data_IF_440912871812
#
_entry.id   IF_440912871812
#
_cell.length_a   1.000
_cell.length_b   1.000
_cell.length_c   1.000
_cell.angle_alpha   90.00
_cell.angle_beta   90.00
_cell.angle_gamma   90.00
#
_symmetry.space_group_name_H-M   'P 1'
#
loop_
_entity.id
_entity.type
_entity.pdbx_description
1 polymer ?
#
# COMPACT_ATOMS: atom_id res chain seq x y z
N UNK A 1 -9.59 27.42 -6.41
CA UNK A 1 -9.62 26.53 -8.13
C UNK A 1 -9.18 25.43 -7.63
N UNK A 2 -8.07 24.27 -6.98
CA UNK A 2 -7.38 23.90 -6.59
C UNK A 2 -7.59 22.59 -7.27
N UNK A 3 -9.10 21.95 -6.79
CA UNK A 3 -9.24 20.35 -6.81
C UNK A 3 -9.07 20.04 -7.98
N UNK A 4 -9.32 20.41 -8.94
CA UNK A 4 -9.21 19.59 -10.43
C UNK A 4 -7.91 19.15 -10.36
N UNK A 5 -6.69 20.28 -10.07
CA UNK A 5 -5.05 19.86 -10.49
C UNK A 5 -4.98 18.55 -9.24
N UNK A 6 -5.55 18.91 -8.50
CA UNK A 6 -4.97 17.87 -7.08
C UNK A 6 -5.79 16.13 -7.60
N UNK A 7 -6.83 16.40 -7.79
CA UNK A 7 -7.63 15.29 -8.34
C UNK A 7 -6.60 14.74 -9.95
N UNK A 8 -6.18 15.62 -10.62
CA UNK A 8 -5.18 14.77 -11.63
C UNK A 8 -3.85 14.35 -11.58
N UNK A 9 -3.42 14.69 -10.37
CA UNK A 9 -2.31 14.23 -9.55
C UNK A 9 -2.41 12.85 -9.05
N UNK A 10 -3.89 12.71 -8.24
CA UNK A 10 -3.95 11.28 -7.69
C UNK A 10 -4.37 10.25 -8.63
N UNK A 11 -4.79 10.55 -9.81
CA UNK A 11 -4.78 10.29 -10.80
C UNK A 11 -3.66 9.41 -11.80
N UNK A 12 -2.92 10.07 -11.98
CA UNK A 12 -1.10 9.55 -12.31
C UNK A 12 -0.77 9.08 -11.36
N UNK A 13 -0.94 9.37 -9.53
CA UNK A 13 -0.09 8.65 -9.09
C UNK A 13 -0.41 6.54 -8.65
N UNK A 14 -1.81 6.76 -8.91
CA UNK A 14 -2.68 5.08 -9.24
C UNK A 14 -2.33 4.94 -10.42
N UNK A 15 -2.01 5.19 -11.59
CA UNK A 15 -1.97 5.09 -13.10
C UNK A 15 -0.54 4.05 -12.98
N UNK A 16 0.67 5.50 -12.01
CA UNK A 16 1.91 4.70 -11.77
C UNK A 16 1.86 3.86 -11.25
N UNK A 17 1.50 3.49 -10.44
CA UNK A 17 1.09 2.16 -9.53
C UNK A 17 1.28 0.85 -10.40
N UNK A 18 0.13 1.00 -10.99
CA UNK A 18 -0.62 0.00 -12.08
C UNK A 18 0.47 -0.17 -13.58
N UNK A 19 1.48 0.50 -13.61
CA UNK A 19 2.38 0.65 -14.89
C UNK A 19 3.04 -0.60 -14.71
N UNK A 20 3.11 -1.13 -16.61
CA UNK A 20 3.90 -2.25 -17.00
C UNK A 20 5.13 -2.03 -16.42
N UNK A 21 5.98 -1.42 -16.38
CA UNK A 21 7.63 -0.78 -16.14
C UNK A 21 7.53 -0.75 -14.63
N UNK A 22 8.63 -1.95 -13.90
CA UNK A 22 8.75 -1.98 -12.68
C UNK A 22 9.58 -0.82 -11.74
N UNK A 23 10.36 0.06 -13.02
CA UNK A 23 10.81 1.39 -12.32
C UNK A 23 9.85 2.24 -12.25
N UNK A 24 8.96 2.51 -12.89
CA UNK A 24 7.87 3.42 -12.74
C UNK A 24 7.39 2.86 -11.69
N UNK A 25 6.70 2.09 -11.18
CA UNK A 25 5.76 1.57 -9.97
C UNK A 25 7.10 1.99 -8.93
N UNK A 26 8.16 1.58 -8.75
CA UNK A 26 9.25 2.15 -7.91
C UNK A 26 8.92 3.47 -7.05
N UNK A 27 9.55 3.83 -7.92
CA UNK A 27 9.05 5.43 -8.10
C UNK A 27 7.97 6.32 -7.61
N UNK A 28 7.05 5.78 -8.44
CA UNK A 28 5.79 6.14 -8.11
C UNK A 28 5.57 5.96 -6.69
N UNK A 29 5.66 4.41 -5.91
CA UNK A 29 5.51 4.05 -4.52
C UNK A 29 6.57 4.85 -3.97
N UNK A 30 7.53 5.56 -3.95
CA UNK A 30 8.66 6.12 -3.24
C UNK A 30 7.89 7.51 -3.21
N UNK A 31 7.40 7.97 -4.21
CA UNK A 31 6.71 9.41 -3.90
C UNK A 31 5.55 9.44 -2.85
N UNK A 32 4.61 8.52 -3.37
CA UNK A 32 3.52 8.35 -2.57
C UNK A 32 3.72 8.13 -1.22
N UNK A 33 5.00 7.46 -0.74
CA UNK A 33 5.40 7.35 0.80
C UNK A 33 6.52 8.78 0.65
N UNK A 34 6.99 10.06 0.18
CA UNK A 34 7.16 11.13 0.57
C UNK A 34 6.43 11.95 0.95
N UNK A 35 5.40 12.10 0.39
CA UNK A 35 4.63 12.66 -0.39
C UNK A 35 3.01 11.98 0.44
N UNK A 36 2.44 12.00 1.76
CA UNK A 36 1.46 10.75 1.68
C UNK A 36 -0.07 11.53 1.80
N UNK A 37 -0.42 10.83 0.51
CA UNK A 37 -2.06 11.39 0.09
C UNK A 37 -2.79 10.19 1.14
N UNK A 38 -3.90 10.39 1.56
CA UNK A 38 -5.14 9.27 1.94
C UNK A 38 -5.76 8.30 0.93
N UNK A 39 -5.71 9.24 0.04
CA UNK A 39 -6.12 8.59 -1.04
C UNK A 39 -5.17 7.73 -2.28
N UNK A 40 -4.22 7.45 -1.55
CA UNK A 40 -3.19 6.58 -1.93
C UNK A 40 -3.15 5.15 -1.74
N UNK A 41 -4.10 5.02 -0.60
CA UNK A 41 -4.17 3.65 0.48
C UNK A 41 -4.55 2.88 -0.13
N UNK A 42 -5.23 2.73 -0.91
CA UNK A 42 -6.34 1.78 -1.59
C UNK A 42 -5.27 0.97 -2.67
N UNK A 43 -4.58 2.19 -3.56
CA UNK A 43 -3.89 1.97 -4.51
C UNK A 43 -2.60 1.08 -4.47
N UNK A 44 -2.14 1.47 -3.33
CA UNK A 44 -0.72 0.86 -2.82
C UNK A 44 -1.21 -0.71 -1.93
N UNK A 45 -1.92 -0.58 -1.85
CA UNK A 45 -2.44 -1.81 -0.97
C UNK A 45 -2.74 -2.72 -2.15
N UNK A 46 -3.90 -2.47 -2.99
CA UNK A 46 -3.87 -3.24 -4.51
C UNK A 46 -2.65 -3.78 -5.10
N UNK A 47 -1.50 -3.01 -5.34
CA UNK A 47 -0.64 -3.10 -6.27
C UNK A 47 0.62 -3.94 -4.92
N UNK A 48 0.38 -4.13 -3.81
CA UNK A 48 0.77 -4.79 -2.75
C UNK A 48 0.55 -6.37 -2.97
N UNK A 49 -0.75 -6.34 -3.63
CA UNK A 49 -1.46 -7.91 -3.44
C UNK A 49 -0.99 -8.40 -5.07
N UNK A 50 -0.34 -7.70 -5.91
CA UNK A 50 0.10 -8.05 -7.29
C UNK A 50 1.36 -8.11 -7.14
N UNK A 51 2.34 -6.96 -6.86
CA UNK A 51 3.68 -6.59 -7.09
C UNK A 51 4.45 -8.36 -7.73
N UNK A 52 4.81 -8.43 -8.73
CA UNK A 52 6.01 -9.27 -8.64
C UNK A 52 7.53 -9.27 -8.61
N UNK A 53 8.23 -7.84 -8.64
CA UNK A 53 8.81 -7.20 -7.94
C UNK A 53 9.63 -7.05 -6.27
N UNK A 54 10.48 -7.65 -6.49
CA UNK A 54 10.37 -7.89 -4.17
C UNK A 54 10.94 -6.31 -4.19
N UNK A 55 12.16 -4.93 -4.78
CA UNK A 55 12.24 -3.85 -4.29
C UNK A 55 10.90 -3.08 -4.49
N UNK A 56 9.93 -3.48 -5.34
CA UNK A 56 9.03 -2.78 -5.57
C UNK A 56 8.46 -2.62 -4.20
N UNK A 57 7.95 -4.26 -3.81
CA UNK A 57 7.14 -4.78 -2.63
C UNK A 57 7.83 -4.17 -1.73
N UNK A 58 8.94 -4.08 -1.38
CA UNK A 58 9.79 -3.25 -0.07
C UNK A 58 9.40 -1.65 -0.32
N UNK A 59 9.49 -1.04 -1.08
CA UNK A 59 9.16 0.18 -1.23
C UNK A 59 7.45 0.66 -0.94
N UNK A 60 6.69 -0.15 -1.36
CA UNK A 60 4.64 -0.23 -1.08
C UNK A 60 4.88 -0.36 0.20
N UNK A 61 5.08 -1.10 0.42
CA UNK A 61 5.58 -1.71 2.27
C UNK A 61 5.81 0.07 2.86
N UNK A 62 7.08 0.16 2.98
CA UNK A 62 7.30 1.82 3.39
C UNK A 62 6.84 2.44 2.76
N UNK A 63 6.30 2.74 1.69
CA UNK A 63 5.50 4.19 1.42
C UNK A 63 3.79 3.11 2.26
N UNK A 64 3.39 2.45 2.67
CA UNK A 64 2.59 2.24 3.57
C UNK A 64 2.57 2.83 4.60
N UNK A 65 4.09 2.89 5.61
CA UNK A 65 4.16 2.63 6.83
C UNK A 65 4.47 4.37 7.11
N UNK A 66 4.69 5.07 6.19
CA UNK A 66 4.42 6.41 5.61
C UNK A 66 2.90 7.25 5.87
N UNK A 67 1.96 6.69 5.81
CA UNK A 67 0.56 6.92 6.08
C UNK A 67 0.04 6.64 7.55
N UNK A 68 -0.95 7.41 7.67
CA UNK A 68 -1.83 7.21 9.05
C UNK A 68 -2.34 5.90 9.05
N UNK A 69 -1.92 5.45 10.48
CA UNK A 69 -2.68 4.19 10.54
C UNK A 69 -3.69 3.84 10.69
N UNK A 70 -4.75 4.69 11.12
CA UNK A 70 -6.36 4.51 11.20
C UNK A 70 -6.36 4.38 9.75
N UNK A 71 -5.88 4.86 8.79
CA UNK A 71 -6.06 4.86 7.07
C UNK A 71 -5.93 3.23 6.70
N UNK A 72 -4.57 2.41 7.08
CA UNK A 72 -4.18 1.70 6.38
C UNK A 72 -4.40 0.09 6.86
N UNK A 73 -5.04 0.36 8.53
CA UNK A 73 -4.54 -0.60 9.01
C UNK A 73 -6.11 -1.66 8.76
N UNK A 74 -7.36 -1.04 8.37
CA UNK A 74 -8.53 -1.73 8.27
C UNK A 74 -8.18 -2.25 6.57
N UNK A 75 -7.53 -1.72 5.70
CA UNK A 75 -7.02 -2.34 3.84
C UNK A 75 -6.21 -3.45 4.30
N UNK A 76 -5.65 -3.25 5.21
CA UNK A 76 -4.37 -4.43 5.51
C UNK A 76 -4.94 -5.81 6.15
N UNK A 77 -5.77 -5.45 6.80
CA UNK A 77 -6.77 -6.34 7.88
C UNK A 77 -7.56 -7.21 6.51
N UNK A 78 -8.44 -6.32 5.78
CA UNK A 78 -9.15 -6.85 5.05
C UNK A 78 -8.39 -7.98 3.92
N UNK A 79 -6.79 -7.62 3.61
CA UNK A 79 -6.23 -8.88 2.34
C UNK A 79 -5.77 -9.98 3.41
N UNK A 80 -6.12 -9.68 4.97
CA UNK A 80 -5.32 -11.27 5.22
C UNK A 80 -6.70 -12.36 5.11
N UNK A 81 -8.11 -11.70 4.15
CA UNK A 81 -8.62 -13.00 3.68
C UNK A 81 -8.91 -13.08 2.31
N UNK A 82 -7.96 -12.59 1.68
CA UNK A 82 -7.57 -12.16 0.16
C UNK A 82 -7.68 -13.92 -0.26
N UNK A 83 -8.43 -14.41 -1.16
CA UNK A 83 -7.81 -15.77 -1.95
C UNK A 83 -6.29 -15.74 -2.36
N UNK A 84 -5.88 -14.65 -2.91
CA UNK A 84 -4.14 -14.30 -2.92
C UNK A 84 -3.60 -14.94 -1.95
N UNK A 85 -2.60 -15.47 -2.22
CA UNK A 85 -1.59 -15.68 -0.94
C UNK A 85 -0.38 -14.71 -0.57
N UNK A 86 0.00 -14.07 -2.24
CA UNK A 86 0.67 -12.93 -2.16
C UNK A 86 0.04 -11.82 -1.63
N UNK A 87 -1.09 -11.44 -1.38
CA UNK A 87 -1.80 -10.32 -1.20
C UNK A 87 -1.50 -10.62 0.98
N UNK A 88 -2.35 -11.57 1.31
CA UNK A 88 -2.08 -12.12 2.55
C UNK A 88 -0.84 -12.14 2.84
N UNK A 89 0.22 -12.77 2.70
CA UNK A 89 1.60 -12.64 3.11
C UNK A 89 2.37 -10.81 2.92
N UNK A 90 2.05 -10.09 1.84
CA UNK A 90 2.21 -8.83 1.98
C UNK A 90 1.51 -7.81 2.92
N UNK A 91 0.11 -8.32 2.98
CA UNK A 91 -0.31 -7.52 4.29
C UNK A 91 0.29 -8.00 5.56
N UNK A 92 0.54 -9.38 5.69
CA UNK A 92 1.10 -9.97 7.24
C UNK A 92 2.14 -9.22 7.08
N UNK A 93 3.44 -8.96 6.46
CA UNK A 93 4.56 -8.32 6.33
C UNK A 93 4.50 -7.15 6.53
N UNK A 94 3.78 -5.82 5.73
CA UNK A 94 3.42 -4.79 6.18
C UNK A 94 2.93 -4.71 7.34
N UNK A 95 1.89 -5.24 8.02
CA UNK A 95 1.61 -5.25 9.42
C UNK A 95 2.74 -5.60 10.60
N UNK A 96 3.41 -5.75 10.12
CA UNK A 96 4.69 -6.46 10.93
C UNK A 96 5.70 -4.77 11.46
N UNK A 97 5.61 -4.10 10.41
CA UNK A 97 6.13 -3.29 10.24
C UNK A 97 5.28 -2.03 10.43
N UNK A 98 4.47 -1.68 10.86
CA UNK A 98 3.54 -1.02 11.16
C UNK A 98 2.93 -1.12 13.05
N UNK A 99 3.46 -2.17 13.48
CA UNK A 99 3.48 -2.51 14.51
C UNK A 99 2.27 -1.99 15.46
N UNK A 100 1.18 -1.95 14.86
CA UNK A 100 -0.33 -1.51 15.88
C UNK A 100 -1.03 -3.27 16.66
N UNK A 101 -0.76 -2.78 17.78
CA UNK A 101 -1.36 -4.25 18.45
C UNK A 101 -2.96 -4.70 18.26
N UNK A 102 -3.63 -3.27 17.93
CA UNK A 102 -5.13 -3.65 17.03
C UNK A 102 -4.84 -4.86 15.89
N UNK A 103 -3.70 -4.68 15.13
CA UNK A 103 -3.76 -5.97 14.35
C UNK A 103 -3.69 -7.62 14.33
N UNK A 104 -3.19 -7.45 16.30
CA UNK A 104 -2.74 -9.11 16.97
C UNK A 104 -4.10 -9.82 17.20
N UNK A 105 -5.46 -9.92 16.67
CA UNK A 105 -6.38 -10.66 17.23
C UNK A 105 -6.63 -11.10 15.61
N UNK A 106 -6.18 -10.79 14.89
CA UNK A 106 -6.39 -10.86 13.31
C UNK A 106 -5.01 -12.10 12.85
N UNK A 107 -4.02 -11.86 13.63
CA UNK A 107 -2.65 -12.78 13.28
C UNK A 107 -2.42 -14.00 14.20
N UNK A 108 -2.84 -13.73 15.59
CA UNK A 108 -2.54 -14.79 16.35
C UNK A 108 -3.72 -15.45 16.59
N UNK A 109 -3.46 -16.89 17.32
CA UNK A 109 -4.65 -17.55 17.96
C UNK A 109 -4.78 -17.46 19.26
N UNK A 110 -6.35 -17.06 19.22
CA UNK A 110 -6.62 -16.93 20.72
C UNK A 110 -6.51 -18.59 21.42
#
# INVERSE_FOLDING_TARGET
MDEVGESTDVARVLRGLADGDASVRLRTALAAGTDPDPRYVDGLVERCAVEPELFVRDMLTWALTRHPVPLTLPRLLGELRSARARARSQSLHTLSKIGDRRAWPSITRA
#
